data_IF_307861353192
#
_entry.id   IF_307861353192
#
_cell.length_a   1.000
_cell.length_b   1.000
_cell.length_c   1.000
_cell.angle_alpha   90.00
_cell.angle_beta   90.00
_cell.angle_gamma   90.00
#
_symmetry.space_group_name_H-M   'P 1'
#
loop_
_entity.id
_entity.type
_entity.pdbx_description
1 polymer ?
#
# COMPACT_ATOMS: atom_id res chain seq x y z
N UNK A 1 -12.91 -23.45 11.12
CA UNK A 1 -12.73 -23.06 11.45
C UNK A 1 -12.86 -22.70 12.09
N UNK A 2 -13.52 -23.20 11.54
CA UNK A 2 -13.73 -22.90 12.04
C UNK A 2 -13.24 -22.21 11.47
N UNK A 3 -12.86 -22.20 12.79
CA UNK A 3 -12.29 -21.30 11.72
C UNK A 3 -11.91 -21.21 10.45
N UNK A 4 -12.94 -20.69 9.81
CA UNK A 4 -12.99 -20.43 8.17
C UNK A 4 -12.22 -19.89 7.47
N UNK A 5 -11.29 -21.00 6.32
CA UNK A 5 -9.85 -20.43 5.99
C UNK A 5 -10.16 -19.15 5.41
N UNK A 6 -11.13 -18.22 5.41
CA UNK A 6 -11.42 -16.42 5.02
C UNK A 6 -11.23 -15.69 6.17
N UNK A 7 -11.37 -16.39 7.20
CA UNK A 7 -11.09 -15.84 8.16
C UNK A 7 -9.83 -15.24 9.13
N UNK A 8 -9.66 -13.80 8.65
CA UNK A 8 -8.83 -13.05 9.35
C UNK A 8 -8.90 -11.95 10.51
N UNK A 9 -7.38 -11.98 11.09
CA UNK A 9 -7.66 -11.38 12.93
C UNK A 9 -7.89 -10.18 12.41
N UNK A 10 -8.49 -9.56 13.57
CA UNK A 10 -8.78 -8.44 13.71
C UNK A 10 -7.67 -7.28 12.87
N UNK A 11 -5.99 -8.12 13.40
CA UNK A 11 -5.32 -6.79 12.97
C UNK A 11 -4.43 -7.00 11.47
N UNK A 12 -4.91 -7.80 10.90
CA UNK A 12 -5.09 -8.05 9.22
C UNK A 12 -6.42 -7.45 9.00
N UNK A 13 -7.29 -7.41 9.10
CA UNK A 13 -8.25 -6.54 8.93
C UNK A 13 -7.35 -5.21 8.86
N UNK A 14 -7.39 -4.48 10.24
CA UNK A 14 -6.66 -3.22 10.49
C UNK A 14 -5.40 -2.63 9.42
N UNK A 15 -4.52 -3.79 9.19
CA UNK A 15 -3.93 -3.92 8.34
C UNK A 15 -4.33 -2.80 6.83
N UNK A 16 -5.20 -3.85 6.57
CA UNK A 16 -6.11 -3.37 5.31
C UNK A 16 -6.59 -2.19 5.32
N UNK A 17 -7.40 -1.91 6.16
CA UNK A 17 -7.51 -0.27 6.98
C UNK A 17 -7.02 0.73 6.87
N UNK A 18 -5.91 0.27 7.27
CA UNK A 18 -4.79 1.38 7.57
C UNK A 18 -3.92 1.58 5.61
N UNK A 19 -3.88 0.70 5.08
CA UNK A 19 -3.51 0.07 3.73
C UNK A 19 -4.71 1.38 2.91
N UNK A 20 -5.50 1.40 2.80
CA UNK A 20 -7.06 1.96 2.06
C UNK A 20 -6.48 3.87 2.27
N UNK A 21 -6.56 3.67 3.68
CA UNK A 21 -6.60 5.23 4.08
C UNK A 21 -5.19 5.71 3.71
N UNK A 22 -3.79 4.58 3.44
CA UNK A 22 -2.34 5.16 3.53
C UNK A 22 -2.78 5.59 1.60
N UNK A 23 -3.08 4.11 0.70
CA UNK A 23 -3.45 4.71 -0.25
C UNK A 23 -4.04 6.26 -1.00
N UNK A 24 -5.25 5.93 -0.29
CA UNK A 24 -5.83 7.59 -0.82
C UNK A 24 -5.45 8.80 -0.11
N UNK A 25 -4.14 8.56 0.97
CA UNK A 25 -3.52 9.43 1.41
C UNK A 25 -2.44 10.13 0.05
N UNK A 26 -1.96 9.26 -0.54
CA UNK A 26 -1.29 8.98 -1.45
C UNK A 26 -1.95 9.79 -2.92
N UNK A 27 -2.77 9.02 -2.97
CA UNK A 27 -3.82 9.91 -3.90
C UNK A 27 -3.97 12.21 -3.76
N UNK A 28 -4.59 12.00 -2.93
CA UNK A 28 -4.80 12.93 -2.27
C UNK A 28 -3.62 13.81 -1.85
N UNK A 29 -2.50 13.33 -2.01
CA UNK A 29 -1.02 14.27 -1.37
C UNK A 29 -0.80 15.54 -2.70
N UNK A 30 -1.24 15.37 -3.68
CA UNK A 30 -0.41 16.55 -4.66
C UNK A 30 -1.50 18.06 -4.17
N UNK A 31 -2.22 17.74 -4.10
CA UNK A 31 -3.25 18.75 -3.33
C UNK A 31 -2.82 19.10 -2.34
N UNK A 32 -2.42 18.28 -1.10
CA UNK A 32 -2.22 18.83 0.23
C UNK A 32 -1.07 18.93 0.41
N UNK A 33 0.17 18.68 -0.60
CA UNK A 33 1.44 18.83 -0.12
C UNK A 33 1.72 19.85 -1.28
N UNK A 34 0.86 20.28 -2.56
CA UNK A 34 1.23 21.50 -3.27
C UNK A 34 2.43 21.39 -4.28
N UNK A 35 2.30 19.85 -4.93
CA UNK A 35 2.81 19.53 -5.60
C UNK A 35 2.46 19.30 -7.44
N UNK A 36 1.32 19.25 -7.36
CA UNK A 36 0.13 19.19 -8.32
C UNK A 36 0.87 19.70 -9.75
N UNK A 37 1.93 20.29 -9.91
CA UNK A 37 2.50 21.23 -10.89
C UNK A 37 3.45 19.98 -11.57
N UNK A 38 4.18 18.76 -10.80
CA UNK A 38 4.59 18.18 -11.09
C UNK A 38 4.21 16.88 -11.43
N UNK A 39 3.74 16.73 -12.80
CA UNK A 39 3.54 15.96 -14.04
C UNK A 39 3.56 14.55 -13.46
N UNK A 40 4.79 14.14 -13.17
CA UNK A 40 5.43 12.75 -12.80
C UNK A 40 5.22 12.41 -11.80
N UNK A 41 5.23 13.49 -10.85
CA UNK A 41 4.80 13.12 -9.27
C UNK A 41 3.40 12.60 -9.03
N UNK A 42 2.59 13.55 -9.41
CA UNK A 42 1.45 13.61 -9.49
C UNK A 42 0.83 12.28 -9.80
N UNK A 43 0.81 11.78 -11.25
CA UNK A 43 0.46 11.05 -11.93
C UNK A 43 0.90 9.77 -11.19
N UNK A 44 2.31 9.59 -10.70
CA UNK A 44 2.50 8.29 -10.15
C UNK A 44 1.60 8.20 -8.61
N UNK A 45 1.22 9.44 -8.09
CA UNK A 45 0.70 9.55 -6.83
C UNK A 45 -0.79 8.77 -6.82
N UNK A 46 -1.19 9.37 -8.02
CA UNK A 46 -2.76 8.97 -8.37
C UNK A 46 -2.93 7.71 -8.50
N UNK A 47 -1.70 7.26 -9.28
CA UNK A 47 -1.95 5.92 -10.17
C UNK A 47 -1.88 4.88 -8.64
N UNK A 48 -0.55 5.09 -8.19
CA UNK A 48 -0.18 3.80 -7.12
C UNK A 48 -0.84 4.39 -5.89
N UNK A 49 -1.62 5.60 -5.58
CA UNK A 49 -2.23 5.30 -4.35
C UNK A 49 -3.90 4.71 -4.93
N UNK A 50 -3.50 4.97 -6.20
CA UNK A 50 -5.32 4.52 -6.20
C UNK A 50 -4.83 2.40 -5.94
N UNK A 51 -4.23 2.59 -6.99
CA UNK A 51 -4.19 0.66 -6.53
C UNK A 51 -3.84 0.10 -5.29
N UNK A 52 -2.55 0.96 -4.35
CA UNK A 52 -2.54 0.50 -3.10
C UNK A 52 -4.39 0.62 -2.59
N UNK A 53 -5.32 1.11 -2.60
CA UNK A 53 -6.38 1.47 -1.75
C UNK A 53 -7.51 0.25 -2.57
N UNK A 54 -7.17 0.24 -3.68
CA UNK A 54 -8.03 -0.35 -4.26
C UNK A 54 -7.82 -1.93 -3.93
N UNK A 55 -6.40 -2.29 -3.94
CA UNK A 55 -6.22 -4.14 -3.30
C UNK A 55 -6.23 -4.34 -2.09
N UNK A 56 -6.07 -3.08 -1.31
CA UNK A 56 -6.40 -3.14 0.35
C UNK A 56 -7.95 -3.41 0.40
N UNK A 57 -8.81 -2.99 -0.20
CA UNK A 57 -10.30 -2.76 -0.28
C UNK A 57 -10.82 -4.10 -0.57
N UNK A 58 -10.21 -4.51 -1.65
CA UNK A 58 -10.47 -5.79 -2.54
C UNK A 58 -10.07 -6.64 -1.11
N UNK A 59 -8.97 -6.72 -0.45
CA UNK A 59 -8.60 -7.83 0.57
C UNK A 59 -9.51 -7.65 1.80
N UNK A 60 -10.51 -6.42 2.08
CA UNK A 60 -11.35 -6.57 3.23
C UNK A 60 -12.35 -7.53 2.74
N UNK A 61 -13.08 -7.56 1.32
CA UNK A 61 -14.29 -8.28 0.86
C UNK A 61 -13.70 -9.47 0.73
N UNK A 62 -12.95 -10.17 -0.10
CA UNK A 62 -12.32 -11.37 -0.29
C UNK A 62 -10.77 -11.16 -0.56
N UNK A 63 -10.38 -11.65 0.70
CA UNK A 63 -8.78 -11.82 0.65
C UNK A 63 -8.23 -13.09 0.17
N UNK A 64 -7.22 -12.24 -0.93
CA UNK A 64 -6.36 -13.62 -1.44
C UNK A 64 -4.81 -13.08 -1.10
N UNK A 65 -3.44 -13.85 -1.06
CA UNK A 65 -2.67 -13.62 -0.68
C UNK A 65 -1.62 -12.84 -1.57
N UNK A 66 -1.95 -12.92 -3.15
CA UNK A 66 -1.30 -12.21 -3.85
C UNK A 66 -1.62 -10.47 -3.60
N UNK A 67 -2.90 -10.21 -2.99
CA UNK A 67 -2.81 -8.94 -2.83
C UNK A 67 -1.72 -8.18 -1.77
N UNK A 68 -1.36 -9.12 -0.96
CA UNK A 68 -0.35 -8.57 -0.19
C UNK A 68 0.96 -8.46 -0.79
N UNK A 69 1.26 -9.55 -1.90
CA UNK A 69 2.29 -9.45 -2.47
C UNK A 69 2.39 -8.07 -3.82
N UNK A 70 1.22 -8.34 -4.04
CA UNK A 70 0.95 -6.83 -4.74
C UNK A 70 1.19 -5.35 -3.94
N UNK A 71 0.71 -5.38 -2.77
CA UNK A 71 0.53 -3.91 -2.03
C UNK A 71 2.38 -3.91 -1.73
N UNK A 72 2.88 -5.06 -1.66
CA UNK A 72 4.10 -5.12 -0.91
C UNK A 72 5.02 -4.32 -2.66
N UNK A 73 5.11 -4.85 -3.38
CA UNK A 73 5.64 -4.27 -4.43
C UNK A 73 5.11 -3.10 -5.02
N UNK A 74 3.89 -2.60 -4.69
CA UNK A 74 3.52 -0.72 -4.96
C UNK A 74 4.31 -0.05 -3.97
N UNK A 75 4.33 -0.91 -2.78
CA UNK A 75 5.19 -0.20 -1.51
C UNK A 75 6.65 0.29 -2.32
N UNK A 76 7.11 -0.70 -2.40
CA UNK A 76 8.93 -1.10 -2.93
C UNK A 76 8.79 0.24 -3.93
N UNK A 77 7.75 0.00 -5.26
CA UNK A 77 7.91 0.97 -6.21
C UNK A 77 7.60 2.55 -5.78
N UNK A 78 6.72 2.65 -4.67
CA UNK A 78 6.58 4.33 -4.09
C UNK A 78 7.99 4.36 -3.61
N UNK A 79 8.71 3.80 -3.15
CA UNK A 79 9.93 4.14 -2.57
C UNK A 79 10.88 4.68 -3.58
N UNK A 80 10.77 3.82 -4.55
CA UNK A 80 11.64 4.33 -5.26
C UNK A 80 11.41 4.94 -6.47
N UNK A 81 10.39 5.45 -7.01
CA UNK A 81 9.63 5.89 -7.96
C UNK A 81 10.58 7.57 -7.73
N UNK A 82 10.43 8.21 -6.75
CA UNK A 82 11.28 9.66 -7.12
C UNK A 82 12.22 9.79 -8.10
N UNK A 83 13.24 8.53 -7.70
CA UNK A 83 14.59 8.37 -8.47
C UNK A 83 14.54 7.98 -9.83
N UNK A 84 13.30 6.85 -9.88
CA UNK A 84 13.60 6.55 -11.04
C UNK A 84 12.43 7.63 -12.09
N UNK A 85 11.44 7.87 -11.55
CA UNK A 85 10.92 8.58 -12.32
C UNK A 85 11.13 10.20 -12.33
N UNK A 86 12.29 10.71 -12.12
CA UNK A 86 13.00 12.02 -11.89
C UNK A 86 12.39 13.26 -11.15
N UNK A 87 11.73 12.84 -10.21
CA UNK A 87 10.93 13.65 -9.12
C UNK A 87 11.55 13.85 -7.83
N UNK A 88 12.53 12.95 -7.67
CA UNK A 88 13.51 12.92 -6.00
C UNK A 88 13.65 14.45 -5.67
N UNK A 89 13.89 15.56 -6.47
CA UNK A 89 14.44 16.83 -6.50
C UNK A 89 12.71 17.69 -5.63
N UNK A 90 12.01 17.13 -6.25
CA UNK A 90 10.64 17.82 -5.26
C UNK A 90 10.39 17.31 -4.26
N UNK A 91 11.21 17.88 -3.04
CA UNK A 91 10.71 17.36 -1.24
C UNK A 91 9.46 16.70 -1.00
N UNK A 92 8.69 17.73 -1.02
CA UNK A 92 7.05 17.13 -1.03
C UNK A 92 6.96 15.97 -1.30
N UNK A 93 6.72 15.96 -3.45
CA UNK A 93 6.31 14.04 -2.97
C UNK A 93 7.74 13.77 -3.20
N UNK A 94 8.95 13.95 -2.75
CA UNK A 94 9.50 12.52 -2.69
C UNK A 94 9.09 12.32 -1.19
N UNK A 95 8.92 12.78 -0.44
CA UNK A 95 8.46 12.04 1.56
C UNK A 95 7.34 11.56 1.31
N UNK A 96 6.12 12.28 0.50
CA UNK A 96 5.00 11.28 0.36
C UNK A 96 5.40 10.22 -0.14
N UNK A 97 6.12 9.59 -1.12
CA UNK A 97 6.37 8.23 -1.93
C UNK A 97 6.78 7.46 -0.85
N UNK A 98 8.34 8.14 -0.29
CA UNK A 98 8.94 7.12 0.53
C UNK A 98 8.16 6.60 1.63
N UNK A 99 7.62 7.67 2.18
CA UNK A 99 6.92 7.56 3.78
C UNK A 99 5.95 6.70 3.65
N UNK A 100 4.73 6.53 2.63
CA UNK A 100 3.41 5.79 2.14
C UNK A 100 4.11 4.52 2.03
N UNK A 101 5.10 4.45 1.02
CA UNK A 101 5.89 3.31 0.04
C UNK A 101 6.17 2.77 1.33
N UNK A 102 7.12 3.04 2.44
CA UNK A 102 7.60 2.61 3.18
C UNK A 102 6.59 1.57 4.58
N UNK A 103 5.40 2.41 4.79
CA UNK A 103 4.37 1.85 5.54
C UNK A 103 3.57 0.77 4.79
N UNK A 104 3.25 0.79 3.84
CA UNK A 104 2.11 0.02 3.09
C UNK A 104 3.61 -1.44 2.54
N UNK A 105 4.53 -1.15 2.28
CA UNK A 105 5.38 -2.45 2.21
C UNK A 105 5.59 -2.93 3.70
N UNK A 106 6.02 -2.40 4.24
CA UNK A 106 5.96 -3.00 6.01
C UNK A 106 4.87 -3.62 6.36
N UNK A 107 3.93 -3.16 6.34
CA UNK A 107 2.32 -3.41 6.32
C UNK A 107 2.23 -4.60 5.49
N UNK A 108 2.64 -4.69 4.66
CA UNK A 108 2.48 -5.82 3.57
C UNK A 108 3.22 -7.22 3.72
N UNK A 109 4.29 -6.43 4.05
CA UNK A 109 5.75 -8.22 4.83
C UNK A 109 4.60 -8.61 5.54
N UNK A 110 4.42 -7.44 6.95
CA UNK A 110 4.45 -8.00 8.41
C UNK A 110 2.69 -9.06 7.81
N UNK A 111 2.04 -8.70 7.30
CA UNK A 111 0.70 -9.15 6.98
C UNK A 111 1.22 -10.54 6.35
N UNK A 112 1.76 -10.54 5.43
CA UNK A 112 2.31 -11.82 4.44
C UNK A 112 3.12 -12.91 5.63
N UNK A 113 4.03 -12.32 6.72
CA UNK A 113 4.65 -13.15 7.46
C UNK A 113 3.99 -13.87 8.55
N UNK A 114 2.86 -13.20 8.93
CA UNK A 114 1.82 -13.14 9.95
C UNK A 114 0.75 -14.72 8.87
N UNK A 115 0.68 -14.45 7.81
CA UNK A 115 -0.38 -15.80 7.03
C UNK A 115 0.48 -17.13 7.45
N UNK A 116 2.19 -17.00 6.70
CA UNK A 116 2.80 -17.62 6.54
C UNK A 116 3.59 -18.48 7.55
N UNK A 117 3.07 -18.13 8.49
CA UNK A 117 3.48 -18.42 10.39
C UNK A 117 2.00 -19.00 11.23
N UNK A 118 0.76 -18.78 10.14
CA UNK A 118 -0.48 -19.72 10.94
C UNK A 118 -1.11 -20.91 10.06
N UNK A 119 -1.15 -21.41 10.66
CA UNK A 119 -1.12 -23.29 9.82
C UNK A 119 -2.36 -23.08 9.36
N UNK A 120 -3.72 -22.17 10.09
CA UNK A 120 -5.14 -22.48 9.23
C UNK A 120 -5.09 -21.78 7.81
N UNK A 121 -3.86 -20.78 7.39
CA UNK A 121 -4.24 -20.17 6.49
C UNK A 121 -3.13 -20.73 5.86
N UNK A 122 -2.09 -21.37 6.12
CA UNK A 122 -1.43 -22.20 5.10
C UNK A 122 -1.38 -23.43 4.59
N UNK A 123 -2.58 -23.97 4.53
CA UNK A 123 -3.32 -25.06 4.74
C UNK A 123 -4.07 -24.86 3.04
#
# INVERSE_FOLDING_TARGET
MAYSIGTRETKETAIDIVNVVLGLCLVLAPWFLGFTGEMAATRNAWIVGAAIALIALGALFAFQEWEEWANLALGIWAILAPWFLGFATVAAARYAHVVIGLIVGALAALDLWMIRNRPVLRA
#
